data_IF_034057223415
#
_entry.id   IF_034057223415
#
_cell.length_a   1.000
_cell.length_b   1.000
_cell.length_c   1.000
_cell.angle_alpha   90.00
_cell.angle_beta   90.00
_cell.angle_gamma   90.00
#
_symmetry.space_group_name_H-M   'P 1'
#
loop_
_entity.id
_entity.type
_entity.pdbx_description
1 polymer ?
#
# COMPACT_ATOMS: atom_id res chain seq x y z
N UNK A 1 20.98 10.31 -1.71
CA UNK A 1 20.75 9.06 -2.46
C UNK A 1 21.95 7.93 -2.44
N UNK A 2 23.27 7.70 -2.44
CA UNK A 2 24.03 7.37 -2.03
C UNK A 2 24.19 6.21 -0.49
N UNK A 3 24.33 7.48 0.34
CA UNK A 3 24.31 6.58 1.98
C UNK A 3 22.61 6.46 2.20
N UNK A 4 22.19 6.22 1.72
CA UNK A 4 20.67 5.76 1.84
C UNK A 4 20.28 4.47 1.15
N UNK A 5 20.97 3.91 0.30
CA UNK A 5 21.17 2.87 -0.51
C UNK A 5 22.42 1.99 0.18
N UNK A 6 23.04 2.83 0.61
CA UNK A 6 24.46 1.77 1.31
C UNK A 6 23.68 1.35 2.71
N UNK A 7 23.09 2.55 3.26
CA UNK A 7 22.45 1.14 4.53
C UNK A 7 21.53 0.73 4.56
N UNK A 8 20.48 1.20 3.30
CA UNK A 8 19.66 0.05 3.15
C UNK A 8 20.07 -1.62 2.95
N UNK A 9 21.51 -1.31 2.39
CA UNK A 9 21.67 -3.15 2.52
C UNK A 9 22.69 -3.44 3.31
N UNK A 10 23.08 -2.21 4.02
CA UNK A 10 24.06 -2.88 5.35
C UNK A 10 23.71 -2.98 6.50
N UNK A 11 22.46 -2.14 6.70
CA UNK A 11 21.78 -2.29 8.14
C UNK A 11 20.48 -2.79 8.06
N UNK A 12 19.88 -3.33 7.30
CA UNK A 12 18.58 -3.98 7.38
C UNK A 12 18.85 -5.44 7.48
N UNK A 13 17.85 -6.10 7.68
CA UNK A 13 17.09 -7.60 8.42
C UNK A 13 16.71 -8.00 6.78
N UNK A 14 17.00 -9.42 6.16
CA UNK A 14 16.31 -9.96 5.05
C UNK A 14 14.72 -10.00 5.04
N UNK A 15 14.20 -9.86 6.08
CA UNK A 15 12.82 -9.60 6.50
C UNK A 15 12.32 -7.85 6.09
N UNK A 16 12.92 -6.88 6.72
CA UNK A 16 12.96 -5.84 6.20
C UNK A 16 13.15 -5.21 5.47
N UNK A 17 14.11 -5.74 4.56
CA UNK A 17 14.48 -5.68 3.50
C UNK A 17 13.27 -5.78 2.57
N UNK A 18 12.51 -7.20 2.09
CA UNK A 18 11.35 -7.32 1.65
C UNK A 18 10.41 -6.26 1.98
N UNK A 19 9.90 -5.95 3.17
CA UNK A 19 8.62 -5.34 3.55
C UNK A 19 9.07 -3.89 3.16
N UNK A 20 10.45 -3.19 3.21
CA UNK A 20 10.71 -2.12 2.45
C UNK A 20 10.42 -1.70 1.16
N UNK A 21 10.98 -3.32 -0.18
CA UNK A 21 10.69 -3.50 -1.33
C UNK A 21 9.31 -3.22 -1.55
N UNK A 22 8.25 -4.26 -0.60
CA UNK A 22 6.60 -4.17 -0.92
C UNK A 22 6.27 -3.00 -1.09
N UNK A 23 6.46 -1.98 0.39
CA UNK A 23 6.03 -0.52 0.37
C UNK A 23 6.42 0.02 -0.55
N UNK A 24 7.61 -0.02 -0.77
CA UNK A 24 7.96 0.86 -1.91
C UNK A 24 7.53 1.03 -3.31
N UNK A 25 7.25 -0.21 -3.40
CA UNK A 25 6.46 -0.35 -4.74
C UNK A 25 4.70 0.03 -4.88
N UNK A 26 4.53 -0.24 -3.82
CA UNK A 26 2.98 -0.18 -3.06
C UNK A 26 2.06 1.04 -3.84
N UNK A 27 2.73 2.00 -4.02
CA UNK A 27 1.71 3.38 -4.56
C UNK A 27 1.81 3.17 -6.18
N UNK A 28 2.85 2.84 -6.44
CA UNK A 28 2.90 2.46 -7.97
C UNK A 28 1.83 1.20 -8.56
N UNK A 29 1.83 0.35 -7.64
CA UNK A 29 0.78 -1.11 -8.01
C UNK A 29 -0.48 -0.51 -7.81
N UNK A 30 -1.14 0.45 -6.75
CA UNK A 30 -2.44 1.05 -6.63
C UNK A 30 -2.73 1.52 -7.49
N UNK A 31 -1.89 2.23 -8.38
CA UNK A 31 -2.54 2.75 -9.58
C UNK A 31 -2.27 2.10 -10.60
N UNK A 32 -1.96 0.81 -10.98
CA UNK A 32 -1.77 -0.07 -12.10
C UNK A 32 -2.54 -1.12 -11.94
N UNK A 33 -2.47 -1.85 -10.40
CA UNK A 33 -3.39 -3.04 -10.62
C UNK A 33 -3.80 -3.33 -9.54
N UNK A 34 -5.08 -2.63 -9.52
CA UNK A 34 -5.92 -3.57 -7.95
C UNK A 34 -5.22 -4.87 -7.50
N UNK A 35 -5.43 -5.65 -8.31
CA UNK A 35 -5.25 -7.26 -8.07
C UNK A 35 -3.17 -7.40 -7.19
N UNK A 36 -2.45 -6.76 -7.91
CA UNK A 36 -1.14 -6.46 -7.72
C UNK A 36 -1.15 -5.74 -6.17
N UNK A 37 -1.76 -4.63 -5.88
CA UNK A 37 -1.57 -3.84 -4.72
C UNK A 37 -2.42 -5.00 -3.50
N UNK A 38 -3.48 -5.47 -4.19
CA UNK A 38 -4.42 -6.56 -3.07
C UNK A 38 -2.76 -7.89 -2.72
N UNK A 39 -2.10 -8.05 -3.44
CA UNK A 39 -1.21 -9.24 -3.29
C UNK A 39 -0.18 -8.53 -2.54
N UNK A 40 0.36 -6.97 -2.50
CA UNK A 40 1.49 -6.99 -2.27
C UNK A 40 0.67 -6.60 -0.87
N UNK A 41 -0.58 -6.09 -0.37
CA UNK A 41 -0.65 -5.69 0.98
C UNK A 41 -0.98 -6.89 1.86
N UNK A 42 -1.07 -8.20 1.01
CA UNK A 42 -1.51 -9.02 1.81
C UNK A 42 -0.19 -10.41 1.64
N UNK A 43 0.95 -10.06 1.12
CA UNK A 43 2.27 -10.12 1.40
C UNK A 43 2.69 -9.35 2.20
N UNK A 44 2.53 -8.35 2.36
CA UNK A 44 3.29 -7.33 3.75
C UNK A 44 2.92 -7.82 4.86
N UNK A 45 1.07 -7.74 5.21
CA UNK A 45 0.60 -8.50 6.34
C UNK A 45 1.35 -9.51 6.98
N UNK A 46 1.48 -10.21 6.13
CA UNK A 46 2.36 -11.48 6.56
C UNK A 46 3.15 -11.38 7.39
N UNK A 47 4.13 -10.28 6.52
CA UNK A 47 5.75 -10.36 7.33
C UNK A 47 5.56 -9.51 8.64
N UNK A 48 4.69 -8.48 8.35
CA UNK A 48 4.30 -8.30 9.63
C UNK A 48 3.62 -8.48 10.93
N UNK A 49 2.76 -9.79 10.20
CA UNK A 49 2.45 -10.79 11.94
C UNK A 49 3.45 -11.56 12.38
N UNK A 50 4.36 -12.29 11.14
CA UNK A 50 5.67 -12.89 11.66
C UNK A 50 6.59 -11.78 12.48
N UNK A 51 6.66 -10.54 12.29
CA UNK A 51 8.14 -9.33 12.93
C UNK A 51 7.12 -9.57 14.43
N UNK A 52 5.72 -9.31 14.35
CA UNK A 52 4.97 -9.10 15.57
C UNK A 52 5.67 -10.20 16.71
N UNK A 53 5.73 -11.54 16.07
CA UNK A 53 5.98 -12.74 16.99
C UNK A 53 7.51 -12.55 17.61
N UNK A 54 8.58 -11.98 17.06
CA UNK A 54 9.85 -11.94 17.45
C UNK A 54 9.94 -10.76 18.64
N UNK A 55 10.30 -10.96 19.80
CA UNK A 55 10.06 -10.38 21.26
C UNK A 55 10.57 -9.06 20.94
N UNK A 56 11.77 -9.10 20.04
CA UNK A 56 12.48 -7.86 20.01
C UNK A 56 11.47 -6.44 19.51
N UNK A 57 10.70 -6.90 18.66
CA UNK A 57 9.62 -5.92 18.17
C UNK A 57 8.39 -5.77 18.81
N UNK A 58 8.19 -6.47 20.02
CA UNK A 58 6.92 -6.51 20.73
C UNK A 58 6.94 -4.99 21.52
N UNK A 59 7.51 -3.75 21.56
CA UNK A 59 7.70 -3.12 22.44
C UNK A 59 7.39 -1.74 21.16
N UNK A 60 8.14 -2.07 19.91
CA UNK A 60 7.27 -1.18 19.35
C UNK A 60 5.94 -1.10 18.80
N UNK A 61 5.45 -2.16 18.75
CA UNK A 61 3.88 -2.52 18.35
C UNK A 61 2.74 -2.57 19.47
N UNK A 62 3.97 -2.19 20.72
CA UNK A 62 2.92 -2.13 21.88
C UNK A 62 2.21 -0.53 22.16
N UNK A 63 3.27 -0.06 21.12
CA UNK A 63 2.77 1.63 21.35
C UNK A 63 1.91 1.70 20.58
N UNK A 64 1.01 0.89 19.68
CA UNK A 64 0.41 1.34 18.74
C UNK A 64 -1.22 0.60 19.26
N UNK A 65 -1.28 0.93 20.83
CA UNK A 65 -2.67 0.29 21.26
C UNK A 65 -3.91 0.90 21.11
N UNK A 66 -4.07 2.34 21.04
CA UNK A 66 -4.40 3.16 20.72
C UNK A 66 -5.27 3.09 19.65
N UNK A 67 -4.44 2.80 18.34
CA UNK A 67 -4.61 2.93 16.78
C UNK A 67 -5.14 1.61 16.52
N UNK A 68 -5.00 0.59 17.18
CA UNK A 68 -5.10 -0.96 16.98
C UNK A 68 -7.03 -0.89 17.08
N UNK A 69 -7.01 -0.19 19.04
CA UNK A 69 -8.13 -0.11 19.42
C UNK A 69 -9.59 0.84 18.48
N UNK A 70 -8.96 1.98 17.86
CA UNK A 70 -9.73 2.60 16.82
C UNK A 70 -9.96 1.67 15.24
N UNK A 71 -8.88 1.20 15.10
CA UNK A 71 -9.33 0.24 13.87
C UNK A 71 -9.93 -0.88 14.57
N UNK A 72 -9.96 -1.82 15.16
CA UNK A 72 -11.11 -2.67 15.60
C UNK A 72 -12.42 -2.42 15.76
N UNK A 73 -12.95 -0.82 16.12
CA UNK A 73 -14.38 -0.30 16.29
C UNK A 73 -14.37 -0.16 14.56
N UNK A 74 -13.63 0.42 14.06
CA UNK A 74 -13.90 0.82 12.61
C UNK A 74 -14.33 -0.88 12.03
N UNK A 75 -13.08 -1.98 12.12
CA UNK A 75 -13.36 -3.02 11.50
C UNK A 75 -14.78 -3.72 11.75
N UNK A 76 -15.05 -3.77 13.41
CA UNK A 76 -16.23 -4.53 13.58
C UNK A 76 -17.92 -3.70 12.80
N UNK A 77 -17.27 -2.16 12.43
CA UNK A 77 -18.29 -1.57 11.69
C UNK A 77 -18.79 -2.20 10.37
N UNK A 78 -17.97 -2.06 9.56
CA UNK A 78 -17.18 -2.90 8.58
C UNK A 78 -17.75 -4.50 8.88
N UNK A 79 -17.55 -5.26 9.18
CA UNK A 79 -18.21 -6.41 9.82
C UNK A 79 -20.04 -6.48 10.14
N UNK A 80 -20.21 -5.44 10.57
CA UNK A 80 -21.96 -5.45 10.86
C UNK A 80 -22.42 -5.30 9.62
N UNK A 81 -22.09 -3.94 8.45
CA UNK A 81 -22.34 -3.57 7.66
C UNK A 81 -22.51 -4.73 6.58
N UNK A 82 -22.18 -6.14 6.67
CA UNK A 82 -21.99 -6.91 5.96
C UNK A 82 -23.49 -7.82 5.88
N UNK A 83 -23.97 -7.75 7.60
CA UNK A 83 -25.11 -8.35 7.66
C UNK A 83 -26.30 -7.61 6.61
N UNK A 84 -26.26 -6.03 6.51
CA UNK A 84 -27.20 -5.47 5.44
C UNK A 84 -26.68 -5.63 4.28
N UNK A 85 -25.65 -5.86 3.82
CA UNK A 85 -25.81 -5.91 2.30
C UNK A 85 -26.30 -6.85 1.43
N UNK A 86 -26.81 -6.19 0.41
CA UNK A 86 -27.84 -6.39 -0.93
C UNK A 86 -26.91 -7.80 -1.27
N UNK A 87 -25.78 -7.53 -1.55
CA UNK A 87 -25.20 -8.78 -1.82
C UNK A 87 -23.99 -9.26 -1.13
N UNK A 88 -24.28 -10.33 0.18
CA UNK A 88 -23.22 -10.66 0.86
C UNK A 88 -22.51 -11.62 0.83
N UNK A 89 -22.54 -12.27 -0.58
CA UNK A 89 -21.42 -13.41 -0.75
C UNK A 89 -20.57 -12.36 -2.08
N UNK A 90 -20.49 -11.40 -2.78
CA UNK A 90 -19.77 -10.70 -3.07
C UNK A 90 -18.57 -9.64 -1.96
N UNK A 91 -19.67 -9.02 -0.91
CA UNK A 91 -18.85 -8.11 -0.13
C UNK A 91 -18.02 -8.93 0.80
N UNK A 92 -18.28 -10.16 1.27
CA UNK A 92 -17.78 -10.82 1.96
C UNK A 92 -16.49 -10.83 2.21
N UNK A 93 -16.02 -11.60 1.11
CA UNK A 93 -14.16 -11.63 1.10
C UNK A 93 -13.68 -9.99 0.88
N UNK A 94 -13.75 -8.65 0.65
CA UNK A 94 -13.26 -8.25 0.74
C UNK A 94 -13.25 -7.25 2.10
N UNK A 95 -14.46 -6.97 2.68
CA UNK A 95 -14.53 -6.60 4.02
C UNK A 95 -14.07 -7.46 5.04
N UNK A 96 -14.03 -8.95 5.19
CA UNK A 96 -13.06 -9.64 5.89
C UNK A 96 -11.68 -9.32 5.75
N UNK A 97 -10.98 -9.54 4.45
CA UNK A 97 -9.26 -9.12 4.43
C UNK A 97 -9.32 -7.85 4.51
N UNK A 98 -10.14 -6.53 4.75
CA UNK A 98 -9.14 -5.41 5.15
C UNK A 98 -8.64 -5.42 6.40
N UNK A 99 -8.34 -5.93 7.04
CA UNK A 99 -7.32 -6.01 7.85
C UNK A 99 -6.01 -5.84 7.68
N UNK A 100 -5.99 -6.35 6.55
CA UNK A 100 -4.45 -6.33 5.99
C UNK A 100 -3.93 -5.17 5.36
N UNK A 101 -4.88 -3.92 5.40
CA UNK A 101 -4.33 -2.51 5.06
C UNK A 101 -4.30 -2.40 6.35
N UNK A 102 -4.68 -2.21 7.81
CA UNK A 102 -3.84 -2.20 8.57
C UNK A 102 -2.63 -2.55 9.19
N UNK A 103 -2.40 -3.65 8.81
CA UNK A 103 -0.98 -4.63 8.92
C UNK A 103 -0.30 -3.58 8.31
N UNK A 104 -0.44 -3.63 7.10
CA UNK A 104 0.51 -2.19 6.23
C UNK A 104 0.82 -1.07 6.79
N UNK A 105 -0.11 -0.49 7.35
CA UNK A 105 0.26 0.57 7.99
C UNK A 105 1.11 0.25 9.06
N UNK A 106 1.01 -0.60 10.14
CA UNK A 106 1.33 -1.34 11.15
C UNK A 106 2.88 -1.35 10.68
N UNK A 107 2.98 -1.69 9.85
CA UNK A 107 4.60 -1.85 8.71
C UNK A 107 5.70 -0.60 8.63
N UNK A 108 4.40 0.14 8.22
CA UNK A 108 5.12 1.31 7.35
C UNK A 108 5.60 2.03 8.81
N UNK A 109 4.51 2.36 10.01
CA UNK A 109 5.26 2.66 11.13
C UNK A 109 6.08 2.26 12.06
N UNK A 110 6.31 0.56 11.74
CA UNK A 110 7.52 -0.14 12.47
C UNK A 110 8.93 0.13 11.67
N UNK A 111 8.55 0.24 10.51
CA UNK A 111 10.15 0.63 9.39
C UNK A 111 10.46 2.27 10.03
N UNK A 112 9.20 3.02 9.96
CA UNK A 112 9.93 4.40 10.36
C UNK A 112 10.31 4.60 11.98
N UNK A 113 10.18 3.90 12.45
CA UNK A 113 10.64 3.21 13.82
C UNK A 113 11.95 3.18 13.72
N UNK A 114 12.15 1.82 13.60
CA UNK A 114 13.44 1.17 13.19
C UNK A 114 14.36 2.03 12.73
N UNK A 115 13.69 2.59 11.06
CA UNK A 115 15.28 2.96 9.90
C UNK A 115 14.41 4.17 10.39
N UNK A 116 15.99 5.34 9.92
CA UNK A 116 15.69 7.25 9.82
C UNK A 116 15.42 7.30 8.29
N UNK A 117 16.40 6.33 7.62
CA UNK A 117 16.22 6.41 6.03
C UNK A 117 15.50 5.96 5.23
N UNK A 118 13.96 5.41 6.02
CA UNK A 118 12.84 4.88 5.42
C UNK A 118 11.69 5.81 5.16
N UNK A 119 11.66 6.93 5.59
CA UNK A 119 11.16 8.04 5.39
C UNK A 119 11.50 8.98 3.71
N UNK A 120 12.74 8.93 3.54
CA UNK A 120 13.22 9.21 2.40
C UNK A 120 13.18 8.44 1.12
N UNK A 121 12.86 6.99 1.71
CA UNK A 121 12.52 5.86 0.59
C UNK A 121 10.63 5.97 -0.04
N UNK A 122 10.39 6.47 0.81
CA UNK A 122 8.94 6.37 0.86
C UNK A 122 8.59 7.52 0.43
N UNK A 123 9.00 8.67 0.44
CA UNK A 123 9.06 9.80 -0.12
C UNK A 123 9.54 9.97 -1.63
N UNK A 124 10.39 8.98 -2.18
CA UNK A 124 10.32 9.29 -3.30
C UNK A 124 9.98 7.84 -3.91
N UNK A 125 9.24 7.25 -3.39
CA UNK A 125 8.49 6.16 -3.95
C UNK A 125 7.26 7.06 -4.39
N UNK A 126 6.53 7.59 -3.55
CA UNK A 126 5.61 8.69 -3.98
C UNK A 126 5.88 9.57 -4.87
N UNK A 127 7.03 10.29 -5.23
CA UNK A 127 7.51 11.35 -5.64
C UNK A 127 7.26 10.44 -7.32
N UNK A 128 7.60 9.43 -7.31
CA UNK A 128 7.90 8.66 -8.80
C UNK A 128 6.78 8.41 -9.03
N UNK A 129 6.00 7.94 -8.48
CA UNK A 129 4.34 7.41 -8.69
C UNK A 129 3.59 8.43 -9.10
N UNK A 130 3.69 9.77 -8.20
CA UNK A 130 3.26 10.87 -8.61
C UNK A 130 3.42 11.49 -9.89
N UNK A 131 4.35 11.43 -10.22
CA UNK A 131 5.27 11.95 -11.76
C UNK A 131 5.18 11.41 -12.73
N UNK A 132 4.87 9.83 -12.77
CA UNK A 132 4.67 8.49 -13.75
C UNK A 132 2.99 9.44 -14.30
N UNK A 133 2.25 9.18 -13.03
CA UNK A 133 0.75 9.61 -13.24
C UNK A 133 0.37 11.14 -14.38
N UNK A 134 1.11 11.87 -13.57
CA UNK A 134 0.86 13.09 -14.28
C UNK A 134 1.41 13.34 -15.63
N UNK A 135 2.66 12.12 -15.80
CA UNK A 135 3.53 12.49 -16.92
C UNK A 135 2.33 11.51 -18.07
N UNK A 136 1.23 10.73 -17.86
CA UNK A 136 0.82 9.99 -18.56
C UNK A 136 -0.55 10.69 -18.44
N UNK A 137 -0.83 11.40 -17.65
CA UNK A 137 -2.25 12.18 -17.81
C UNK A 137 -1.98 13.34 -19.17
N UNK A 138 -0.69 14.07 -19.05
CA UNK A 138 -0.13 14.87 -19.62
C UNK A 138 -0.36 13.95 -21.02
N UNK A 139 0.26 13.44 -21.63
CA UNK A 139 0.41 11.84 -22.76
C UNK A 139 -0.59 12.13 -23.36
N UNK A 140 -1.71 11.60 -22.22
CA UNK A 140 -3.62 11.12 -22.95
C UNK A 140 -3.64 11.98 -23.58
N UNK A 141 -3.72 13.46 -22.93
CA UNK A 141 -4.32 14.78 -23.29
C UNK A 141 -3.85 14.95 -24.56
N UNK A 142 -2.75 14.67 -24.81
CA UNK A 142 -2.03 15.34 -26.48
C UNK A 142 -2.41 14.23 -27.23
N UNK A 143 -2.01 12.98 -26.86
CA UNK A 143 -2.14 11.63 -27.82
C UNK A 143 -3.55 10.88 -27.99
N UNK A 144 -4.62 10.94 -27.16
CA UNK A 144 -5.83 10.44 -27.08
C UNK A 144 -5.61 9.21 -26.51
N UNK A 145 -4.47 8.66 -26.36
CA UNK A 145 -4.31 7.43 -25.84
C UNK A 145 -3.10 7.41 -24.96
N UNK A 146 -3.05 6.83 -23.88
CA UNK A 146 -2.03 6.10 -22.40
C UNK A 146 -0.87 5.89 -23.32
N UNK A 147 0.24 5.63 -22.25
CA UNK A 147 1.13 5.15 -22.52
C UNK A 147 1.36 3.91 -23.02
N UNK A 148 0.40 2.96 -22.35
CA UNK A 148 0.28 1.65 -22.27
C UNK A 148 -0.88 1.37 -23.88
N UNK A 149 -1.26 2.36 -24.39
CA UNK A 149 -1.94 1.91 -25.91
C UNK A 149 -3.75 1.82 -25.70
N UNK A 150 -3.85 2.53 -24.25
CA UNK A 150 -5.51 2.40 -24.60
C UNK A 150 -6.00 4.02 -24.86
N UNK A 151 -6.99 3.57 -25.74
CA UNK A 151 -7.50 4.55 -25.96
C UNK A 151 -8.32 5.62 -25.16
N UNK A 152 -8.71 6.71 -24.81
CA UNK A 152 -9.40 7.60 -24.15
C UNK A 152 -10.26 7.69 -24.70
N UNK A 153 -11.43 7.22 -23.91
CA UNK A 153 -13.03 6.48 -24.25
C UNK A 153 -13.69 7.21 -25.01
N UNK A 154 -14.09 6.84 -26.02
CA UNK A 154 -14.81 8.03 -26.92
C UNK A 154 -16.45 8.39 -26.75
N UNK A 155 -16.61 7.57 -25.35
CA UNK A 155 -17.71 8.30 -24.80
C UNK A 155 -17.53 9.58 -24.09
N UNK A 156 -18.62 10.54 -24.83
CA UNK A 156 -18.45 12.21 -24.35
C UNK A 156 -18.16 12.82 -23.25
N UNK A 157 -17.67 11.93 -22.12
CA UNK A 157 -17.37 12.64 -21.28
C UNK A 157 -15.49 13.00 -21.01
N UNK A 158 -15.08 14.26 -20.90
CA UNK A 158 -13.41 14.19 -20.50
C UNK A 158 -12.67 13.83 -19.73
N UNK A 159 -12.98 12.05 -19.01
CA UNK A 159 -12.40 12.23 -17.86
C UNK A 159 -11.02 11.19 -18.62
N UNK A 160 -9.78 11.77 -18.00
CA UNK A 160 -8.56 10.87 -18.36
C UNK A 160 -8.93 9.07 -17.28
N UNK A 161 -8.57 8.56 -18.55
CA UNK A 161 -8.65 7.48 -17.98
C UNK A 161 -7.42 6.67 -17.09
N UNK A 162 -6.82 6.66 -16.27
CA UNK A 162 -5.83 5.84 -15.66
C UNK A 162 -5.17 4.56 -16.21
N UNK A 163 -4.43 4.13 -15.64
CA UNK A 163 -3.64 2.84 -16.13
C UNK A 163 -4.70 1.54 -16.52
N UNK A 164 -5.99 1.79 -16.10
CA UNK A 164 -7.38 0.40 -16.51
C UNK A 164 -8.61 1.38 -17.66
#
# INVERSE_FOLDING_TARGET
>A
MKITINQFLHETNNSDKLLIILIFLFPFLLSTSIFLADLFASVSALIVIFLIFFKENQKIFSQLKFETYYFLVFYLIILISLIFSISFEISFLPSFFYFRYFLLAVGIYYLFKKYSFFKNILFFSLIFTFSLLTFDAIFQNIFAYNIIGYERGKDTTPYVTSFF
#
